data_IF_463871337322
#
_entry.id   IF_463871337322
#
_cell.length_a   1.000
_cell.length_b   1.000
_cell.length_c   1.000
_cell.angle_alpha   90.00
_cell.angle_beta   90.00
_cell.angle_gamma   90.00
#
_symmetry.space_group_name_H-M   'P 1'
#
loop_
_entity.id
_entity.type
_entity.pdbx_description
1 polymer ?
#
# COMPACT_ATOMS: atom_id res chain seq x y z
N UNK A 1 -31.11 15.31 -0.63
CA UNK A 1 -31.73 15.98 -1.68
C UNK A 1 -30.81 16.65 -2.51
N UNK A 2 -31.04 16.20 -3.78
CA UNK A 2 -30.16 16.56 -5.26
C UNK A 2 -30.72 18.10 -5.57
N UNK A 3 -29.73 19.01 -5.58
CA UNK A 3 -30.02 19.93 -6.27
C UNK A 3 -29.81 19.86 -7.86
N UNK A 4 -30.04 20.26 -8.61
CA UNK A 4 -30.01 20.25 -10.03
C UNK A 4 -28.87 21.72 -10.55
N UNK A 5 -27.14 21.44 -10.63
CA UNK A 5 -26.05 22.23 -11.69
C UNK A 5 -26.21 22.04 -12.73
N UNK A 6 -26.35 22.85 -13.53
CA UNK A 6 -25.82 23.61 -14.66
C UNK A 6 -23.71 23.99 -14.59
N UNK A 7 -23.01 22.74 -14.62
CA UNK A 7 -21.39 22.95 -14.96
C UNK A 7 -21.30 23.47 -16.27
N UNK A 8 -21.17 24.36 -16.26
CA UNK A 8 -19.69 25.28 -16.75
C UNK A 8 -18.65 26.26 -16.87
N UNK A 9 -18.17 26.34 -17.77
CA UNK A 9 -17.20 27.55 -17.45
C UNK A 9 -18.34 29.25 -17.76
N UNK A 10 -18.91 29.62 -17.06
CA UNK A 10 -20.22 30.81 -16.94
C UNK A 10 -18.92 31.67 -16.50
N UNK A 11 -18.50 32.52 -17.73
CA UNK A 11 -19.62 33.98 -17.53
C UNK A 11 -19.34 34.85 -19.33
N UNK A 12 -20.00 35.32 -20.19
CA UNK A 12 -20.10 36.14 -21.17
C UNK A 12 -18.76 37.00 -21.23
N UNK A 13 -18.65 37.86 -19.83
CA UNK A 13 -18.05 38.96 -19.37
C UNK A 13 -16.26 38.97 -19.42
N UNK A 14 -16.11 37.36 -18.98
CA UNK A 14 -14.73 37.39 -18.62
C UNK A 14 -13.88 36.63 -19.58
N UNK A 15 -12.93 36.83 -20.37
CA UNK A 15 -12.08 36.25 -20.83
C UNK A 15 -11.32 35.18 -19.95
N UNK A 16 -11.75 35.05 -18.88
CA UNK A 16 -11.04 34.06 -18.24
C UNK A 16 -11.94 32.64 -17.26
N UNK A 17 -11.93 31.75 -17.80
CA UNK A 17 -13.22 31.06 -17.27
C UNK A 17 -13.24 30.69 -15.98
N UNK A 18 -14.25 30.60 -14.81
CA UNK A 18 -14.24 30.23 -13.66
C UNK A 18 -15.01 28.86 -13.71
N UNK A 19 -15.29 27.52 -13.36
CA UNK A 19 -15.61 26.77 -13.19
C UNK A 19 -16.53 26.85 -12.52
N UNK A 20 -17.87 26.74 -12.88
CA UNK A 20 -19.26 26.89 -12.16
C UNK A 20 -20.74 26.10 -12.12
N UNK A 21 -20.63 25.98 -10.67
CA UNK A 21 -22.17 25.46 -10.48
C UNK A 21 -23.27 26.43 -10.56
N UNK A 22 -24.30 26.60 -11.30
CA UNK A 22 -25.12 27.56 -11.90
C UNK A 22 -26.72 26.56 -11.40
N UNK A 23 -27.08 27.01 -10.57
CA UNK A 23 -28.24 26.81 -10.41
C UNK A 23 -29.81 27.74 -10.48
N UNK A 24 -29.99 27.06 -11.43
CA UNK A 24 -31.91 28.49 -12.00
C UNK A 24 -32.95 27.83 -11.96
N UNK A 25 -34.13 28.93 -11.74
CA UNK A 25 -35.41 28.14 -11.56
C UNK A 25 -35.90 27.24 -10.45
N UNK A 26 -34.78 27.30 -9.11
CA UNK A 26 -34.72 26.01 -8.17
C UNK A 26 -35.63 26.71 -7.19
N UNK A 27 -37.01 25.60 -6.62
CA UNK A 27 -37.07 25.98 -5.53
C UNK A 27 -36.35 24.99 -4.11
N UNK A 28 -36.04 25.64 -3.30
CA UNK A 28 -35.30 25.43 -2.30
C UNK A 28 -36.52 24.85 -0.60
N UNK A 29 -36.60 23.24 -0.94
CA UNK A 29 -38.01 23.12 -0.01
C UNK A 29 -37.41 23.02 1.64
N UNK A 30 -35.91 22.94 1.45
CA UNK A 30 -35.20 23.08 2.56
C UNK A 30 -34.02 23.72 2.30
N UNK A 31 -33.47 24.35 3.53
CA UNK A 31 -32.23 25.16 3.46
C UNK A 31 -31.32 24.30 3.76
N UNK A 32 -30.85 22.93 3.55
CA UNK A 32 -29.76 21.87 3.33
C UNK A 32 -29.52 20.89 2.57
N UNK A 33 -28.72 21.33 1.70
CA UNK A 33 -28.16 20.52 0.21
C UNK A 33 -27.42 19.36 1.07
N UNK A 34 -27.60 18.08 0.37
CA UNK A 34 -26.85 16.93 0.83
C UNK A 34 -26.04 16.98 -0.44
N UNK A 35 -26.62 17.05 -1.78
CA UNK A 35 -25.78 16.62 -3.36
C UNK A 35 -26.13 17.08 -3.85
N UNK A 36 -25.68 17.39 -5.12
CA UNK A 36 -25.87 18.22 -6.17
C UNK A 36 -26.41 17.07 -7.57
N UNK A 37 -26.47 17.47 -8.47
CA UNK A 37 -26.41 16.50 -9.67
C UNK A 37 -26.62 17.24 -11.05
N UNK A 38 -25.36 17.00 -12.03
CA UNK A 38 -25.13 17.87 -13.47
C UNK A 38 -24.09 17.19 -13.94
N UNK A 39 -23.98 16.93 -15.36
CA UNK A 39 -22.71 17.05 -16.02
C UNK A 39 -21.73 17.82 -15.97
N UNK A 40 -20.98 17.27 -15.11
CA UNK A 40 -19.24 18.01 -15.23
C UNK A 40 -18.72 18.04 -16.56
N UNK A 41 -17.57 19.12 -17.20
CA UNK A 41 -16.59 19.03 -18.40
C UNK A 41 -16.02 18.06 -18.13
N UNK A 42 -15.34 17.32 -19.32
CA UNK A 42 -14.27 16.06 -18.74
C UNK A 42 -13.44 16.69 -17.86
N UNK A 43 -12.75 15.88 -17.23
CA UNK A 43 -11.69 15.92 -16.32
C UNK A 43 -11.98 16.98 -14.75
N UNK A 44 -13.12 17.63 -15.09
CA UNK A 44 -13.72 18.18 -14.44
C UNK A 44 -14.43 17.26 -12.96
N UNK A 45 -15.05 18.40 -11.56
CA UNK A 45 -15.16 17.01 -10.47
C UNK A 45 -15.27 18.66 -9.43
N UNK A 46 -16.54 18.25 -8.86
CA UNK A 46 -16.82 19.32 -8.06
C UNK A 46 -15.71 20.27 -6.71
N UNK A 47 -14.35 19.68 -7.31
CA UNK A 47 -13.15 20.26 -6.69
C UNK A 47 -13.26 21.29 -7.22
N UNK A 48 -13.33 21.45 -8.66
CA UNK A 48 -12.73 22.26 -9.43
C UNK A 48 -13.94 23.44 -9.28
N UNK A 49 -14.96 23.32 -8.56
CA UNK A 49 -15.94 23.96 -8.55
C UNK A 49 -15.95 25.24 -7.26
N UNK A 50 -15.16 26.91 -7.91
CA UNK A 50 -15.31 27.98 -7.05
C UNK A 50 -16.36 29.19 -7.13
N UNK A 51 -16.80 29.12 -7.62
CA UNK A 51 -18.13 29.57 -8.65
C UNK A 51 -19.81 29.10 -8.47
N UNK A 52 -20.03 29.83 -7.35
CA UNK A 52 -21.74 29.14 -7.28
C UNK A 52 -22.74 30.23 -7.60
N UNK A 53 -23.27 29.84 -8.11
CA UNK A 53 -24.57 30.85 -8.65
C UNK A 53 -25.97 30.55 -8.76
N UNK A 54 -26.61 31.12 -7.73
CA UNK A 54 -28.26 30.71 -7.15
C UNK A 54 -28.98 31.86 -8.39
N UNK A 55 -29.45 31.55 -9.63
CA UNK A 55 -30.61 32.30 -10.32
C UNK A 55 -32.03 31.97 -10.20
N UNK A 56 -32.58 32.98 -9.83
CA UNK A 56 -34.46 32.65 -10.15
C UNK A 56 -34.99 32.03 -9.17
N UNK A 57 -34.17 31.48 -8.04
CA UNK A 57 -34.78 30.31 -6.94
C UNK A 57 -35.56 31.10 -5.87
N UNK A 58 -35.98 30.06 -5.85
CA UNK A 58 -37.01 30.29 -4.07
C UNK A 58 -36.76 30.08 -2.77
N UNK A 59 -35.51 30.88 -2.85
CA UNK A 59 -34.53 30.72 -1.21
C UNK A 59 -34.51 32.14 -0.03
N UNK A 60 -36.04 31.55 0.29
CA UNK A 60 -36.13 32.83 1.57
C UNK A 60 -34.76 33.47 2.86
N UNK A 61 -34.04 31.92 3.01
CA UNK A 61 -32.90 31.94 3.96
C UNK A 61 -31.49 31.18 2.74
N UNK A 62 -31.01 31.50 2.85
CA UNK A 62 -29.32 31.05 2.25
C UNK A 62 -29.58 29.24 2.44
N UNK A 63 -29.16 28.95 1.07
CA UNK A 63 -29.06 27.34 1.41
C UNK A 63 -27.56 26.67 1.95
N UNK A 64 -27.74 26.10 2.74
CA UNK A 64 -26.25 25.45 3.78
C UNK A 64 -25.91 23.79 2.87
N UNK A 65 -24.34 23.42 2.82
CA UNK A 65 -24.45 22.18 2.91
C UNK A 65 -23.32 22.83 1.56
N UNK A 66 -22.99 23.45 0.18
CA UNK A 66 -22.59 23.89 -0.61
C UNK A 66 -21.26 23.59 -0.59
N UNK A 67 -20.74 24.38 0.64
CA UNK A 67 -19.09 24.54 0.74
C UNK A 67 -18.48 22.52 1.51
N UNK A 68 -19.24 22.02 1.53
CA UNK A 68 -19.06 20.40 1.69
C UNK A 68 -18.81 19.86 0.30
N UNK A 69 -19.74 20.25 -0.54
CA UNK A 69 -19.93 19.75 -1.80
C UNK A 69 -18.78 20.13 -2.91
N UNK A 70 -18.61 21.61 -2.53
CA UNK A 70 -17.94 22.61 -3.66
C UNK A 70 -16.65 23.38 -2.33
N UNK A 71 -15.70 22.21 -1.82
CA UNK A 71 -14.51 23.03 -0.87
C UNK A 71 -13.80 24.03 -1.09
N UNK A 72 -13.54 24.50 -2.42
CA UNK A 72 -12.72 25.36 -2.68
C UNK A 72 -13.01 26.11 -3.39
N UNK A 73 -14.77 26.88 -2.79
CA UNK A 73 -15.97 28.28 -3.10
C UNK A 73 -14.87 29.42 -2.77
N UNK A 74 -14.91 30.22 -3.53
CA UNK A 74 -14.57 31.57 -3.35
C UNK A 74 -15.50 32.89 -3.95
N UNK A 75 -16.54 32.30 -4.72
CA UNK A 75 -17.32 33.18 -4.73
C UNK A 75 -18.88 32.26 -4.61
N UNK A 76 -20.19 33.48 -4.28
CA UNK A 76 -21.30 32.92 -4.19
C UNK A 76 -21.78 34.22 -5.08
N UNK A 77 -22.88 33.97 -5.59
CA UNK A 77 -24.17 35.01 -6.21
C UNK A 77 -25.24 34.38 -6.24
N UNK A 78 -26.04 35.31 -5.42
CA UNK A 78 -27.34 34.82 -5.25
C UNK A 78 -28.36 36.14 -5.92
N UNK A 79 -28.99 35.82 -7.42
CA UNK A 79 -29.75 36.87 -8.31
C UNK A 79 -31.54 36.21 -8.17
N UNK A 80 -32.34 37.79 -7.93
CA UNK A 80 -33.46 37.32 -7.93
C UNK A 80 -33.89 35.90 -7.26
N UNK A 81 -34.02 36.09 -6.14
CA UNK A 81 -34.05 34.74 -5.37
C UNK A 81 -34.92 34.39 -4.41
N UNK A 82 -35.63 35.49 -4.05
CA UNK A 82 -36.35 36.03 -2.95
C UNK A 82 -35.25 35.99 -0.92
N UNK A 83 -33.96 36.17 -1.23
CA UNK A 83 -33.59 35.81 0.00
C UNK A 83 -33.85 37.08 0.96
N UNK A 84 -34.06 36.79 1.97
CA UNK A 84 -35.00 37.65 3.06
C UNK A 84 -34.49 38.04 4.02
N UNK A 85 -33.12 37.23 4.26
CA UNK A 85 -32.34 37.62 5.76
C UNK A 85 -31.13 36.92 5.84
N UNK A 86 -30.02 37.26 6.05
CA UNK A 86 -28.77 36.65 6.34
C UNK A 86 -28.53 37.36 7.74
N UNK A 87 -27.86 35.79 8.53
CA UNK A 87 -27.10 36.22 9.78
C UNK A 87 -25.96 35.64 9.81
N UNK A 88 -25.15 35.92 10.79
CA UNK A 88 -23.82 35.45 10.76
C UNK A 88 -23.38 33.98 10.96
N UNK A 89 -24.34 32.96 11.69
CA UNK A 89 -24.91 31.75 11.40
C UNK A 89 -24.93 31.11 10.04
N UNK A 90 -25.90 31.60 8.90
CA UNK A 90 -26.20 31.24 7.62
C UNK A 90 -24.74 31.52 6.47
N UNK A 91 -24.16 32.16 6.94
CA UNK A 91 -22.61 33.20 6.10
C UNK A 91 -21.66 32.32 6.66
N UNK A 92 -21.93 30.80 8.02
CA UNK A 92 -20.91 30.84 8.76
C UNK A 92 -20.21 29.39 7.89
N UNK A 93 -20.68 28.88 7.22
CA UNK A 93 -20.10 28.05 6.26
C UNK A 93 -18.82 28.46 5.32
N UNK A 94 -19.73 30.04 4.51
CA UNK A 94 -19.09 30.40 3.51
C UNK A 94 -17.91 31.38 3.77
N UNK A 95 -16.99 31.39 4.67
CA UNK A 95 -15.73 31.71 5.49
C UNK A 95 -14.57 32.39 4.78
N UNK A 96 -14.58 31.12 3.15
CA UNK A 96 -13.40 31.11 2.25
C UNK A 96 -13.88 31.55 1.09
N UNK A 97 -14.79 32.27 1.40
CA UNK A 97 -15.20 32.98 -0.38
C UNK A 97 -14.77 34.39 0.40
N UNK A 98 -14.21 35.08 -1.00
CA UNK A 98 -13.81 36.08 -1.58
C UNK A 98 -14.77 37.40 -2.18
N UNK A 99 -15.42 36.81 -2.58
CA UNK A 99 -17.23 37.54 -3.37
C UNK A 99 -18.23 37.03 -2.96
N UNK A 100 -18.68 37.90 -1.97
CA UNK A 100 -20.70 37.74 -1.77
C UNK A 100 -21.42 38.95 -2.19
N UNK A 101 -21.88 38.35 -3.12
CA UNK A 101 -23.04 38.82 -4.32
C UNK A 101 -24.60 38.40 -3.85
N UNK A 102 -25.39 39.37 -2.77
CA UNK A 102 -27.15 39.18 -3.11
C UNK A 102 -27.54 40.45 -4.39
N UNK A 103 -27.90 40.35 -5.57
CA UNK A 103 -28.48 40.82 -6.13
C UNK A 103 -30.39 41.03 -6.63
N UNK A 104 -31.42 41.98 -6.65
CA UNK A 104 -32.56 41.73 -6.80
C UNK A 104 -33.57 40.49 -5.76
N UNK A 105 -32.73 40.87 -4.47
CA UNK A 105 -33.36 40.11 -3.27
C UNK A 105 -34.31 41.55 -2.16
N UNK A 106 -34.63 40.16 -1.39
CA UNK A 106 -35.33 40.99 -0.44
C UNK A 106 -35.44 41.03 1.36
N UNK A 107 -34.02 41.36 1.20
CA UNK A 107 -33.11 41.78 2.63
C UNK A 107 -33.62 43.02 2.84
N UNK A 108 -33.76 43.31 4.09
CA UNK A 108 -34.03 44.54 4.51
C UNK A 108 -32.72 44.81 5.68
N UNK A 109 -32.47 43.99 6.49
CA UNK A 109 -31.74 43.99 7.61
C UNK A 109 -30.40 43.81 7.65
N UNK A 110 -29.45 44.35 7.97
CA UNK A 110 -27.89 43.42 7.87
C UNK A 110 -26.84 44.51 9.28
N UNK A 111 -27.04 42.88 10.15
CA UNK A 111 -26.60 42.92 11.45
C UNK A 111 -24.62 43.44 11.24
N UNK A 112 -24.13 44.08 12.74
CA UNK A 112 -22.77 44.27 12.99
C UNK A 112 -21.95 43.47 12.25
N UNK A 113 -22.45 41.80 13.34
CA UNK A 113 -21.47 41.00 13.13
C UNK A 113 -21.54 40.03 11.79
N UNK A 114 -22.08 40.53 10.77
CA UNK A 114 -22.51 39.42 9.65
C UNK A 114 -21.46 38.93 9.05
N UNK A 115 -20.16 39.97 9.03
CA UNK A 115 -19.23 39.97 8.67
C UNK A 115 -18.24 39.38 8.83
N UNK A 116 -17.88 39.63 10.32
CA UNK A 116 -16.66 39.06 11.40
C UNK A 116 -15.91 38.39 11.12
N UNK A 117 -16.11 37.16 11.04
CA UNK A 117 -15.24 36.19 10.98
C UNK A 117 -14.71 35.95 8.85
N UNK A 118 -15.35 37.22 7.84
CA UNK A 118 -14.48 36.55 6.84
C UNK A 118 -13.60 37.57 6.30
N UNK A 119 -12.03 37.28 6.77
CA UNK A 119 -10.82 38.09 6.64
C UNK A 119 -10.69 37.88 4.74
N UNK A 120 -11.32 37.22 3.97
CA UNK A 120 -11.22 37.09 3.32
C UNK A 120 -12.02 37.46 2.11
N UNK A 121 -12.83 38.50 2.52
CA UNK A 121 -13.56 38.90 1.71
C UNK A 121 -13.54 40.66 1.12
N UNK A 122 -13.01 40.76 -0.58
CA UNK A 122 -13.07 41.69 -0.95
C UNK A 122 -14.08 42.49 -1.57
N UNK A 123 -14.98 41.78 -1.80
CA UNK A 123 -16.59 41.99 -2.62
C UNK A 123 -17.51 41.74 -1.69
N UNK A 124 -18.26 42.72 -1.72
CA UNK A 124 -19.50 42.81 -0.91
C UNK A 124 -20.61 43.10 -1.67
N UNK A 125 -21.53 42.86 -2.32
CA UNK A 125 -22.74 43.83 -2.89
C UNK A 125 -24.25 43.30 -2.82
N UNK A 126 -24.93 44.32 -2.01
CA UNK A 126 -26.66 43.99 -1.56
C UNK A 126 -27.13 45.20 -2.59
N UNK A 127 -26.65 45.57 -3.70
CA UNK A 127 -27.48 46.26 -4.89
C UNK A 127 -29.08 45.80 -5.28
N UNK A 128 -29.63 46.26 -5.40
CA UNK A 128 -30.99 46.04 -5.49
C UNK A 128 -31.96 44.98 -4.39
N UNK A 129 -31.39 45.63 -3.25
CA UNK A 129 -32.80 44.72 -2.28
C UNK A 129 -33.54 45.65 -1.61
N UNK A 130 -34.06 45.75 -0.37
CA UNK A 130 -35.12 46.07 0.26
C UNK A 130 -34.11 46.95 1.90
N UNK A 131 -33.01 47.06 1.56
CA UNK A 131 -32.55 47.15 2.69
C UNK A 131 -32.61 48.97 3.85
N UNK A 132 -33.22 48.32 4.82
CA UNK A 132 -34.13 50.04 5.42
C UNK A 132 -32.82 50.29 6.91
N UNK A 133 -32.23 49.04 7.13
CA UNK A 133 -31.39 49.22 8.33
C UNK A 133 -29.95 48.33 7.88
N UNK A 134 -28.83 49.24 8.15
CA UNK A 134 -27.69 48.47 8.42
C UNK A 134 -26.98 49.20 9.44
N UNK A 135 -26.26 47.97 10.28
CA UNK A 135 -26.02 48.40 11.45
C UNK A 135 -24.47 49.06 11.38
N UNK A 136 -24.47 50.23 12.60
CA UNK A 136 -22.60 50.48 12.15
C UNK A 136 -21.47 48.79 12.33
N UNK A 137 -20.15 49.42 11.98
CA UNK A 137 -19.61 49.01 11.78
C UNK A 137 -19.71 47.55 10.91
N UNK A 138 -20.40 47.03 10.81
CA UNK A 138 -20.62 46.04 9.76
C UNK A 138 -19.82 45.37 8.89
N UNK A 139 -18.46 46.46 8.43
CA UNK A 139 -17.40 46.53 7.38
C UNK A 139 -15.95 46.26 8.30
N UNK A 140 -16.31 46.51 9.58
CA UNK A 140 -15.00 46.81 10.24
C UNK A 140 -14.28 44.51 10.56
N UNK A 141 -12.88 45.08 10.75
CA UNK A 141 -11.90 43.98 10.32
C UNK A 141 -12.05 43.27 8.82
N UNK A 142 -12.33 43.85 7.96
CA UNK A 142 -12.68 43.76 6.37
C UNK A 142 -11.58 43.92 5.69
N UNK A 143 -9.96 43.91 5.90
CA UNK A 143 -9.47 44.70 5.79
C UNK A 143 -9.08 44.46 3.93
N UNK A 144 -9.57 43.86 3.67
CA UNK A 144 -9.21 43.09 1.82
C UNK A 144 -10.17 43.51 0.89
N UNK A 145 -11.40 44.25 1.83
CA UNK A 145 -11.93 44.33 1.05
C UNK A 145 -12.01 45.79 0.09
N UNK A 146 -12.29 46.09 -0.92
CA UNK A 146 -12.05 46.77 -2.33
C UNK A 146 -13.59 47.20 -2.73
N UNK A 147 -14.78 46.23 -2.72
CA UNK A 147 -15.84 46.88 -3.01
C UNK A 147 -17.14 46.95 -1.89
N UNK A 148 -18.02 47.88 -1.71
CA UNK A 148 -19.39 47.44 -1.35
C UNK A 148 -20.48 47.83 -2.37
N UNK A 149 -21.41 47.15 -3.02
CA UNK A 149 -22.67 47.81 -3.60
C UNK A 149 -23.47 47.64 -2.43
N UNK A 150 -24.35 49.04 -2.43
CA UNK A 150 -25.69 49.14 -1.39
C UNK A 150 -26.37 49.85 -2.71
N UNK A 151 -26.36 49.98 -3.72
CA UNK A 151 -27.81 50.97 -4.39
C UNK A 151 -28.87 50.29 -4.72
N UNK A 152 -29.83 50.60 -4.86
CA UNK A 152 -31.26 50.19 -5.17
C UNK A 152 -31.87 50.11 -4.02
N UNK A 153 -31.62 50.54 -2.90
CA UNK A 153 -32.22 50.32 -1.59
C UNK A 153 -32.89 51.07 -1.03
N UNK A 154 -34.04 50.96 0.05
CA UNK A 154 -35.03 51.74 0.33
C UNK A 154 -34.67 52.63 1.48
N UNK A 155 -33.81 53.93 2.15
CA UNK A 155 -33.46 54.32 3.03
C UNK A 155 -33.06 53.74 4.08
N UNK A 156 -31.72 53.18 3.72
CA UNK A 156 -30.67 52.93 5.01
C UNK A 156 -30.01 54.26 4.99
N UNK A 157 -29.73 54.22 7.35
CA UNK A 157 -29.34 54.84 7.52
C UNK A 157 -27.78 54.54 7.79
N UNK A 158 -26.48 55.14 7.26
CA UNK A 158 -25.45 54.69 7.53
C UNK A 158 -24.68 55.87 7.67
N UNK A 159 -23.37 55.51 8.43
CA UNK A 159 -22.45 56.44 9.32
C UNK A 159 -21.22 55.40 9.17
N UNK A 160 -20.81 55.95 7.44
CA UNK A 160 -19.12 55.24 7.45
C UNK A 160 -18.24 55.75 8.03
N UNK A 161 -17.28 54.93 9.51
CA UNK A 161 -16.48 55.27 9.51
C UNK A 161 -15.38 55.11 8.99
N UNK A 162 -14.95 55.74 7.83
CA UNK A 162 -13.68 56.37 7.47
C UNK A 162 -12.74 54.80 7.58
N UNK A 163 -13.02 53.80 7.25
CA UNK A 163 -11.89 52.45 6.75
C UNK A 163 -11.55 52.81 4.97
N UNK A 164 -10.65 52.87 4.75
CA UNK A 164 -9.91 53.21 3.26
C UNK A 164 -10.52 52.25 2.13
N UNK A 165 -10.77 53.37 0.66
CA UNK A 165 -10.97 52.76 -0.08
C UNK A 165 -12.51 51.93 -0.71
N UNK A 166 -13.05 51.57 0.10
CA UNK A 166 -14.58 51.50 -0.11
C UNK A 166 -14.86 52.20 -1.46
N UNK A 167 -15.28 51.54 -2.81
CA UNK A 167 -15.74 52.67 -3.42
C UNK A 167 -17.49 52.57 -3.88
N UNK A 168 -18.22 53.21 -3.61
CA UNK A 168 -19.81 53.30 -3.68
C UNK A 168 -19.96 53.13 -5.05
N UNK A 169 -19.20 53.73 -6.20
CA UNK A 169 -19.87 53.53 -7.54
C UNK A 169 -20.11 52.35 -7.88
N UNK A 170 -20.67 51.94 -9.34
CA UNK A 170 -20.94 50.90 -10.00
C UNK A 170 -19.42 50.48 -10.21
N UNK A 171 -19.30 49.24 -9.31
CA UNK A 171 -17.60 48.05 -10.05
C UNK A 171 -18.92 47.56 -11.34
N UNK A 172 -18.26 47.81 -12.26
CA UNK A 172 -18.41 46.53 -14.04
C UNK A 172 -17.92 45.39 -13.08
N UNK A 173 -18.66 44.10 -13.62
CA UNK A 173 -18.20 43.40 -14.00
C UNK A 173 -16.25 42.95 -13.98
N UNK A 174 -16.23 43.84 -15.06
CA UNK A 174 -15.12 44.26 -15.24
C UNK A 174 -13.65 44.91 -14.41
N UNK A 175 -14.06 46.11 -13.51
CA UNK A 175 -13.75 46.36 -12.66
C UNK A 175 -13.52 45.80 -11.46
N UNK A 176 -14.21 44.86 -11.42
CA UNK A 176 -14.54 43.76 -10.23
C UNK A 176 -13.12 42.60 -10.66
N UNK A 177 -13.43 41.89 -12.00
CA UNK A 177 -12.23 41.48 -12.65
C UNK A 177 -10.91 41.78 -12.03
N UNK A 178 -10.64 42.93 -12.47
CA UNK A 178 -9.25 43.60 -12.32
C UNK A 178 -8.46 43.61 -10.66
N UNK A 179 -9.43 43.85 -9.95
CA UNK A 179 -8.96 43.84 -8.34
C UNK A 179 -8.92 42.72 -8.23
N UNK A 180 -10.21 41.78 -8.39
CA UNK A 180 -9.81 40.47 -7.41
C UNK A 180 -8.78 39.37 -8.38
N UNK A 181 -8.65 39.39 -9.74
CA UNK A 181 -6.99 39.00 -10.42
C UNK A 181 -5.87 39.23 -9.95
N UNK A 182 -5.90 40.93 -9.90
CA UNK A 182 -4.43 41.86 -8.88
C UNK A 182 -4.42 41.22 -7.99
N UNK A 183 -5.58 40.84 -6.98
CA UNK A 183 -5.02 40.47 -5.74
C UNK A 183 -5.01 38.80 -5.27
N UNK A 184 -5.40 38.07 -6.56
CA UNK A 184 -5.67 36.59 -6.06
C UNK A 184 -4.59 36.07 -6.71
N UNK A 185 -4.25 36.43 -8.19
CA UNK A 185 -3.77 35.92 -9.25
C UNK A 185 -2.59 36.42 -9.65
N UNK A 186 -1.98 37.72 -9.01
CA UNK A 186 -1.09 38.34 -9.91
C UNK A 186 0.24 37.77 -9.51
N UNK A 187 0.93 37.18 -10.98
CA UNK A 187 2.23 36.86 -11.10
C UNK A 187 3.31 37.57 -10.55
N UNK A 188 3.22 38.83 -10.00
CA UNK A 188 3.82 39.42 -9.69
C UNK A 188 3.83 39.61 -8.16
N UNK A 189 3.37 39.03 -7.70
CA UNK A 189 2.92 38.40 -5.85
C UNK A 189 4.17 38.06 -5.36
N UNK A 190 5.10 38.25 -4.49
CA UNK A 190 6.51 37.47 -3.96
C UNK A 190 6.21 36.09 -3.60
N UNK A 191 5.18 35.97 -3.04
CA UNK A 191 4.56 34.59 -2.71
C UNK A 191 4.60 33.59 -3.86
N UNK A 192 3.85 33.82 -5.18
CA UNK A 192 3.84 33.25 -6.28
C UNK A 192 5.65 33.29 -6.76
N UNK A 193 6.10 34.11 -6.57
CA UNK A 193 6.95 34.16 -7.49
C UNK A 193 8.14 33.38 -6.79
N UNK A 194 8.01 33.23 -5.47
CA UNK A 194 8.63 32.27 -4.82
C UNK A 194 8.92 30.57 -4.58
N UNK A 195 7.03 30.29 -4.99
CA UNK A 195 6.50 29.16 -5.07
C UNK A 195 7.21 28.90 -6.49
N UNK A 196 7.05 29.83 -7.51
CA UNK A 196 7.41 28.71 -8.84
C UNK A 196 8.98 28.79 -8.63
N UNK A 197 9.78 29.24 -7.84
CA UNK A 197 10.83 29.58 -8.40
C UNK A 197 11.59 27.70 -7.26
N UNK A 198 10.89 27.57 -6.53
CA UNK A 198 10.87 26.70 -5.90
C UNK A 198 10.75 25.14 -6.38
N UNK A 199 9.31 25.52 -7.19
CA UNK A 199 9.48 24.34 -8.37
C UNK A 199 10.63 24.48 -9.08
N UNK A 200 10.52 25.14 -10.32
CA UNK A 200 11.85 25.09 -10.81
C UNK A 200 12.88 24.16 -10.13
N UNK A 201 13.51 24.81 -9.08
CA UNK A 201 14.56 24.25 -8.02
C UNK A 201 14.39 22.84 -8.41
N UNK A 202 13.13 21.99 -7.29
CA UNK A 202 12.85 21.13 -7.90
C UNK A 202 13.32 20.17 -8.96
N UNK A 203 11.95 21.08 -10.14
CA UNK A 203 12.34 20.09 -11.36
C UNK A 203 14.00 19.83 -12.07
N UNK A 204 14.36 20.62 -11.90
CA UNK A 204 16.36 20.59 -12.04
C UNK A 204 16.82 19.61 -11.36
N UNK A 205 16.51 19.98 -9.89
CA UNK A 205 17.13 18.57 -9.20
C UNK A 205 16.32 16.81 -9.54
N UNK A 206 15.29 16.89 -9.80
CA UNK A 206 14.85 15.58 -10.63
C UNK A 206 15.25 15.47 -11.43
N UNK A 207 15.66 16.42 -12.49
CA UNK A 207 16.13 16.08 -14.05
C UNK A 207 17.57 15.43 -13.61
N UNK A 208 18.49 15.78 -12.74
CA UNK A 208 19.93 16.08 -12.66
C UNK A 208 19.65 14.41 -11.89
N UNK A 209 18.86 14.19 -10.81
CA UNK A 209 18.59 12.53 -10.48
C UNK A 209 18.20 11.77 -11.44
N UNK A 210 17.12 12.30 -12.19
CA UNK A 210 16.97 10.97 -13.34
C UNK A 210 17.80 10.86 -14.36
N UNK A 211 18.64 11.95 -14.76
CA UNK A 211 19.86 11.47 -15.51
C UNK A 211 21.28 10.50 -15.12
N UNK A 212 21.61 10.68 -13.48
CA UNK A 212 22.21 9.57 -13.01
C UNK A 212 21.26 8.10 -12.58
N UNK A 213 20.03 8.21 -12.91
CA UNK A 213 19.55 6.88 -12.94
C UNK A 213 19.45 5.87 -14.26
N UNK A 214 19.21 6.98 -15.24
CA UNK A 214 19.44 6.15 -16.30
C UNK A 214 20.85 5.57 -16.80
N UNK A 215 21.95 6.25 -16.42
CA UNK A 215 23.41 6.21 -16.65
C UNK A 215 23.92 4.85 -15.71
N UNK A 216 22.81 4.75 -14.32
CA UNK A 216 23.01 3.31 -13.12
C UNK A 216 22.25 2.42 -14.21
N UNK A 217 20.74 2.54 -14.46
CA UNK A 217 20.55 1.44 -15.95
C UNK A 217 21.14 1.05 -16.47
N UNK A 218 21.51 1.72 -17.37
CA UNK A 218 22.38 1.23 -18.67
C UNK A 218 23.69 0.17 -18.10
N UNK A 219 24.06 0.77 -17.17
CA UNK A 219 25.27 -0.10 -16.46
C UNK A 219 24.95 -1.54 -16.04
N UNK A 220 23.94 -1.31 -15.23
CA UNK A 220 23.27 -2.45 -15.28
C UNK A 220 22.76 -3.58 -15.71
N UNK A 221 22.13 -3.22 -16.93
CA UNK A 221 22.12 -3.76 -18.31
C UNK A 221 23.22 -4.30 -19.07
N UNK A 222 24.44 -3.31 -18.99
CA UNK A 222 25.45 -3.89 -19.97
C UNK A 222 26.33 -5.53 -18.54
N UNK A 223 26.56 -4.95 -17.54
CA UNK A 223 26.67 -5.21 -16.16
C UNK A 223 25.95 -7.50 -16.63
N UNK A 224 24.14 -7.02 -16.89
CA UNK A 224 23.61 -8.42 -17.01
C UNK A 224 23.83 -9.15 -18.16
N UNK A 225 24.08 -8.62 -19.10
CA UNK A 225 24.45 -8.67 -20.54
C UNK A 225 25.78 -9.88 -20.09
N UNK A 226 27.02 -9.30 -20.06
CA UNK A 226 28.12 -9.90 -19.56
C UNK A 226 27.46 -11.51 -18.35
N UNK A 227 26.82 -11.40 -17.89
CA UNK A 227 27.01 -12.33 -16.67
C UNK A 227 25.87 -13.36 -17.65
N UNK A 228 24.73 -13.07 -18.00
CA UNK A 228 24.27 -13.43 -18.97
C UNK A 228 25.02 -14.59 -20.04
N UNK A 229 26.41 -14.36 -20.84
CA UNK A 229 27.30 -14.77 -22.08
C UNK A 229 28.31 -15.53 -20.62
N UNK A 230 28.50 -15.27 -19.25
CA UNK A 230 29.26 -15.96 -18.55
C UNK A 230 28.77 -17.12 -18.59
N UNK A 231 27.35 -16.85 -17.87
CA UNK A 231 26.56 -18.26 -17.56
C UNK A 231 26.56 -19.11 -18.43
N UNK A 232 26.36 -18.70 -20.27
CA UNK A 232 25.79 -19.31 -21.01
C UNK A 232 27.42 -20.48 -21.24
N UNK A 233 28.27 -19.49 -21.35
CA UNK A 233 29.75 -20.04 -21.44
C UNK A 233 30.38 -21.33 -20.17
N UNK A 234 29.13 -21.19 -19.25
CA UNK A 234 29.33 -22.35 -18.20
C UNK A 234 28.48 -23.25 -18.18
N UNK A 235 27.51 -23.34 -19.38
CA UNK A 235 26.36 -24.46 -19.94
C UNK A 235 27.08 -24.72 -20.73
N UNK A 236 27.70 -24.55 -21.63
CA UNK A 236 28.56 -24.81 -22.98
C UNK A 236 29.63 -25.75 -22.49
N UNK A 237 30.32 -25.50 -21.97
CA UNK A 237 31.37 -26.20 -20.99
C UNK A 237 30.69 -27.20 -20.74
N UNK A 238 30.89 -28.74 -21.77
CA UNK A 238 29.88 -29.84 -21.39
C UNK A 238 30.70 -30.24 -20.12
N UNK A 239 29.62 -30.45 -18.87
CA UNK A 239 30.26 -30.18 -17.80
C UNK A 239 30.50 -31.37 -16.94
N UNK A 240 31.00 -32.23 -16.60
CA UNK A 240 31.36 -33.62 -15.86
C UNK A 240 30.12 -33.88 -15.51
N UNK A 241 29.41 -33.27 -14.85
CA UNK A 241 28.00 -33.45 -14.28
C UNK A 241 27.06 -34.21 -15.39
N UNK A 242 26.75 -33.62 -16.68
CA UNK A 242 26.60 -34.42 -18.05
C UNK A 242 27.06 -35.66 -18.97
N UNK A 243 28.02 -35.83 -18.62
CA UNK A 243 28.83 -37.11 -18.60
C UNK A 243 28.55 -37.78 -17.29
N UNK A 244 28.78 -37.22 -16.29
CA UNK A 244 28.49 -38.67 -15.07
C UNK A 244 26.94 -39.14 -15.30
N UNK A 245 26.04 -37.96 -15.87
CA UNK A 245 23.92 -38.37 -15.68
C UNK A 245 24.55 -39.27 -16.64
N UNK A 246 25.18 -39.13 -17.88
CA UNK A 246 25.25 -39.79 -19.06
C UNK A 246 25.69 -41.34 -18.79
N UNK A 247 26.71 -42.00 -17.56
CA UNK A 247 26.77 -43.02 -17.17
C UNK A 247 25.95 -43.41 -16.12
N UNK A 248 25.01 -42.38 -15.72
CA UNK A 248 23.64 -42.93 -14.80
C UNK A 248 22.97 -43.50 -15.32
N UNK A 249 22.48 -42.31 -16.48
CA UNK A 249 21.13 -43.24 -17.17
C UNK A 249 21.52 -44.12 -17.98
N UNK A 250 22.82 -44.45 -18.69
CA UNK A 250 23.15 -45.97 -19.55
C UNK A 250 23.45 -47.06 -18.11
N UNK A 251 23.61 -46.92 -17.12
CA UNK A 251 24.29 -47.48 -16.18
C UNK A 251 25.51 -48.50 -16.40
N UNK A 252 26.37 -47.36 -17.13
CA UNK A 252 27.71 -48.02 -17.07
C UNK A 252 28.85 -47.74 -16.15
N UNK A 253 29.91 -48.58 -15.93
CA UNK A 253 30.75 -48.12 -15.14
C UNK A 253 30.62 -48.87 -13.59
N UNK A 254 29.46 -49.05 -13.20
CA UNK A 254 28.93 -49.75 -11.80
C UNK A 254 29.71 -50.92 -11.35
N UNK A 255 30.51 -50.42 -10.23
CA UNK A 255 31.62 -51.45 -9.70
C UNK A 255 31.63 -51.46 -8.21
N UNK A 256 30.85 -51.42 -7.78
CA UNK A 256 30.16 -51.77 -6.53
C UNK A 256 28.53 -52.40 -6.84
N UNK A 257 28.56 -53.60 -6.34
CA UNK A 257 26.66 -54.04 -5.80
C UNK A 257 26.53 -54.32 -4.03
N UNK A 258 25.31 -53.21 -3.51
CA UNK A 258 25.20 -52.82 -2.70
C UNK A 258 23.72 -54.13 -2.52
N UNK A 259 24.00 -54.98 -1.15
CA UNK A 259 22.99 -56.06 -0.83
C UNK A 259 22.30 -55.57 0.28
N UNK A 260 21.02 -54.64 -0.33
CA UNK A 260 20.01 -54.44 1.02
C UNK A 260 19.06 -55.50 1.17
N UNK A 261 18.78 -56.52 2.01
CA UNK A 261 18.05 -57.77 1.88
C UNK A 261 18.02 -58.53 1.61
N UNK A 262 17.21 -58.97 0.62
CA UNK A 262 17.04 -59.90 -1.03
C UNK A 262 17.39 -59.23 -1.89
N UNK A 263 17.65 -57.95 -1.93
CA UNK A 263 18.02 -57.09 -3.56
C UNK A 263 19.44 -56.71 -3.55
N UNK A 264 19.32 -56.22 -4.43
CA UNK A 264 20.62 -55.98 -5.50
C UNK A 264 20.69 -55.15 -5.81
N UNK A 265 21.64 -53.89 -5.19
CA UNK A 265 22.36 -52.51 -6.21
C UNK A 265 23.43 -52.66 -6.97
N UNK A 266 23.62 -52.49 -7.87
CA UNK A 266 24.19 -52.41 -9.02
C UNK A 266 25.02 -50.73 -9.25
N UNK A 267 25.59 -49.96 -8.81
CA UNK A 267 25.98 -48.88 -8.21
C UNK A 267 27.31 -48.24 -8.62
N UNK A 268 27.52 -46.93 -8.36
CA UNK A 268 28.51 -46.19 -8.73
C UNK A 268 29.73 -46.29 -7.45
N UNK A 269 30.97 -46.87 -6.69
CA UNK A 269 31.55 -46.66 -5.72
C UNK A 269 32.13 -45.29 -5.58
N UNK A 270 32.43 -44.82 -6.63
CA UNK A 270 33.04 -43.28 -6.18
C UNK A 270 32.18 -42.39 -5.67
N UNK A 271 30.87 -42.28 -6.07
CA UNK A 271 29.76 -41.67 -5.96
C UNK A 271 29.21 -41.64 -4.59
N UNK A 272 29.52 -42.84 -3.57
CA UNK A 272 29.02 -43.63 -2.46
C UNK A 272 30.00 -42.74 -1.56
N UNK A 273 31.57 -42.97 -1.90
CA UNK A 273 32.73 -42.40 -1.45
C UNK A 273 33.01 -41.17 -1.21
N UNK A 274 32.07 -40.21 -2.24
CA UNK A 274 32.34 -38.71 -2.72
C UNK A 274 31.15 -38.37 -2.18
N UNK A 275 29.93 -38.89 -1.09
CA UNK A 275 28.56 -38.59 -0.51
C UNK A 275 29.08 -39.07 0.98
N UNK A 276 29.72 -40.05 1.18
CA UNK A 276 30.03 -40.68 2.49
C UNK A 276 31.34 -40.56 2.81
N UNK A 277 31.62 -39.89 3.66
CA UNK A 277 33.24 -40.31 4.21
C UNK A 277 33.26 -41.27 5.19
N UNK A 278 32.46 -41.99 5.74
CA UNK A 278 32.66 -43.42 6.16
C UNK A 278 32.53 -44.92 5.18
N UNK A 279 32.13 -44.36 3.95
CA UNK A 279 32.02 -45.13 3.05
C UNK A 279 33.67 -44.98 1.97
N UNK A 280 33.93 -43.88 2.03
CA UNK A 280 35.30 -43.59 1.38
C UNK A 280 36.26 -44.34 2.29
N UNK A 281 36.12 -44.02 3.95
CA UNK A 281 36.93 -44.66 4.44
C UNK A 281 37.57 -46.41 4.12
N UNK A 282 35.91 -46.70 4.27
CA UNK A 282 35.67 -48.36 4.09
C UNK A 282 36.52 -48.60 3.00
N UNK A 283 36.44 -48.11 1.68
CA UNK A 283 36.51 -48.30 0.38
C UNK A 283 38.22 -48.18 0.45
N UNK A 284 39.13 -47.35 1.16
CA UNK A 284 40.42 -46.99 1.08
C UNK A 284 40.93 -48.02 1.88
N UNK A 285 40.15 -48.35 2.98
CA UNK A 285 40.35 -50.14 3.64
C UNK A 285 41.00 -50.85 2.44
N UNK A 286 39.71 -51.47 1.99
CA UNK A 286 39.76 -52.50 0.70
C UNK A 286 39.40 -51.51 -0.66
N UNK A 287 40.26 -51.20 -1.42
CA UNK A 287 40.30 -50.47 -2.49
C UNK A 287 39.20 -51.85 -4.11
N UNK A 288 39.65 -52.87 -3.58
CA UNK A 288 38.94 -54.03 -4.55
C UNK A 288 37.64 -54.18 -3.66
N UNK A 289 36.81 -54.13 -2.96
CA UNK A 289 35.72 -54.16 -2.46
C UNK A 289 34.78 -54.19 -3.56
N UNK A 290 34.11 -55.24 -4.37
CA UNK A 290 33.25 -55.26 -5.53
C UNK A 290 31.40 -55.37 -4.61
N UNK A 291 31.60 -55.72 -3.45
CA UNK A 291 30.30 -55.87 -2.56
C UNK A 291 30.51 -55.18 -1.50
N UNK A 292 28.85 -54.75 -1.00
CA UNK A 292 28.64 -54.27 0.17
C UNK A 292 27.32 -54.57 1.01
N UNK A 293 27.01 -55.04 1.96
CA UNK A 293 26.29 -55.29 2.99
C UNK A 293 25.56 -54.22 3.89
N UNK A 294 23.99 -53.34 3.74
CA UNK A 294 24.18 -52.86 4.25
C UNK A 294 22.58 -53.08 5.42
N UNK A 295 22.61 -53.91 5.98
CA UNK A 295 21.72 -54.77 6.63
C UNK A 295 20.72 -54.28 7.69
N UNK A 296 21.17 -53.05 8.13
CA UNK A 296 20.16 -52.36 9.10
C UNK A 296 19.79 -50.85 8.20
N UNK A 297 19.40 -51.30 6.97
CA UNK A 297 18.75 -50.17 6.22
C UNK A 297 17.59 -50.54 5.60
N UNK A 298 16.11 -50.50 5.08
CA UNK A 298 15.48 -51.09 4.44
C UNK A 298 15.51 -50.01 2.92
N UNK A 299 14.44 -51.56 2.46
CA UNK A 299 14.80 -50.98 0.55
C UNK A 299 14.68 -50.10 0.06
N UNK A 300 13.62 -49.63 0.96
CA UNK A 300 12.39 -47.96 0.15
C UNK A 300 13.54 -47.08 0.71
N UNK A 301 13.97 -47.79 1.81
CA UNK A 301 15.04 -46.50 2.65
C UNK A 301 16.46 -45.69 1.52
N UNK A 302 16.75 -47.20 1.21
CA UNK A 302 17.86 -47.09 0.25
C UNK A 302 17.64 -46.47 -0.89
N UNK A 303 16.38 -46.97 -1.75
CA UNK A 303 16.11 -46.06 -2.72
C UNK A 303 15.94 -44.75 -2.43
N UNK A 304 15.85 -44.37 -1.63
CA UNK A 304 15.55 -42.60 -1.76
C UNK A 304 16.79 -42.27 -1.34
N UNK A 305 17.85 -42.91 -0.61
CA UNK A 305 19.35 -42.64 -0.36
C UNK A 305 19.58 -42.60 -1.67
N UNK A 306 19.76 -43.53 -2.75
CA UNK A 306 20.15 -43.53 -4.00
C UNK A 306 19.80 -42.78 -4.56
N UNK A 307 18.84 -42.15 -4.77
CA UNK A 307 17.69 -41.33 -5.46
C UNK A 307 18.38 -39.86 -5.54
N UNK A 308 19.15 -39.63 -4.21
CA UNK A 308 19.66 -38.09 -3.01
C UNK A 308 21.34 -38.48 -3.62
N UNK A 309 21.96 -39.36 -3.66
CA UNK A 309 23.15 -39.39 -3.74
C UNK A 309 23.72 -39.41 -5.11
N UNK A 310 22.68 -39.83 -6.56
CA UNK A 310 22.53 -39.18 -7.91
C UNK A 310 21.92 -37.93 -8.12
N UNK A 311 20.94 -37.56 -8.20
CA UNK A 311 20.39 -36.31 -8.10
C UNK A 311 20.73 -34.83 -7.21
N UNK A 312 21.14 -35.34 -5.84
CA UNK A 312 21.15 -34.35 -4.81
C UNK A 312 19.72 -33.54 -4.65
N UNK A 313 18.33 -34.24 -4.83
CA UNK A 313 17.50 -33.79 -5.03
C UNK A 313 17.04 -34.81 -4.11
N UNK A 314 15.99 -34.28 -3.05
CA UNK A 314 14.97 -35.09 -1.30
C UNK A 314 14.45 -35.63 -2.35
N UNK A 315 14.07 -36.97 -1.81
CA UNK A 315 12.37 -38.01 -2.64
C UNK A 315 11.54 -37.39 -1.87
N UNK A 316 9.75 -37.70 -2.57
CA UNK A 316 8.88 -36.95 -2.59
C UNK A 316 7.97 -37.32 -1.45
N UNK A 317 7.50 -36.38 -0.67
CA UNK A 317 7.14 -36.43 0.30
C UNK A 317 6.23 -37.28 0.71
N UNK A 318 5.24 -37.81 -0.37
CA UNK A 318 4.43 -38.85 0.04
C UNK A 318 4.37 -39.84 0.44
N UNK A 319 6.07 -40.48 0.24
CA UNK A 319 6.02 -41.57 -0.09
C UNK A 319 7.35 -41.97 0.77
N UNK A 320 7.48 -40.89 1.49
CA UNK A 320 9.23 -41.05 2.16
C UNK A 320 9.15 -41.10 3.64
N UNK A 321 9.84 -41.90 4.79
CA UNK A 321 10.01 -41.97 5.73
C UNK A 321 11.27 -41.30 6.14
N UNK A 322 10.89 -40.10 6.24
CA UNK A 322 12.02 -38.96 6.72
C UNK A 322 12.62 -39.58 8.01
N UNK A 323 11.77 -40.07 9.05
CA UNK A 323 12.11 -40.69 9.72
C UNK A 323 13.03 -41.50 9.70
N UNK A 324 13.27 -43.05 9.34
CA UNK A 324 14.37 -44.03 8.97
C UNK A 324 14.95 -43.44 8.02
N UNK A 325 14.79 -42.14 6.80
CA UNK A 325 15.92 -41.47 5.96
C UNK A 325 17.31 -41.11 7.05
N UNK A 326 16.76 -39.97 7.95
CA UNK A 326 17.33 -39.55 8.97
C UNK A 326 17.89 -40.78 9.44
N UNK A 327 17.65 -41.18 9.60
CA UNK A 327 18.44 -42.77 10.13
C UNK A 327 19.70 -43.12 10.02
N UNK A 328 19.34 -43.62 8.52
CA UNK A 328 19.88 -44.22 7.45
C UNK A 328 21.13 -43.36 6.73
N UNK A 329 20.88 -41.98 6.84
CA UNK A 329 21.59 -41.12 6.47
C UNK A 329 22.90 -40.92 7.36
N UNK A 330 22.04 -40.74 8.70
CA UNK A 330 23.12 -40.33 9.93
C UNK A 330 23.74 -41.56 10.17
N UNK A 331 23.86 -43.14 9.87
CA UNK A 331 24.51 -43.68 9.81
C UNK A 331 25.54 -44.05 8.78
N UNK A 332 25.03 -43.83 8.01
CA UNK A 332 25.88 -43.45 6.57
C UNK A 332 26.64 -42.25 6.20
N UNK A 333 26.63 -41.24 7.33
CA UNK A 333 26.75 -40.36 7.40
C UNK A 333 27.28 -39.07 6.03
N UNK A 334 26.24 -39.19 5.61
CA UNK A 334 26.00 -38.61 4.40
C UNK A 334 25.23 -36.95 5.08
N UNK A 335 25.83 -36.20 5.14
CA UNK A 335 26.25 -34.94 5.33
C UNK A 335 24.81 -33.79 5.04
N UNK A 336 24.81 -33.82 3.75
CA UNK A 336 24.19 -33.24 3.48
C UNK A 336 22.50 -33.22 3.15
N UNK A 337 22.57 -35.03 3.32
CA UNK A 337 21.06 -35.95 2.97
C UNK A 337 20.64 -35.40 4.65
N UNK A 338 21.68 -35.43 5.67
CA UNK A 338 21.12 -34.88 6.91
C UNK A 338 20.74 -33.55 7.37
N UNK A 339 21.44 -33.05 6.49
CA UNK A 339 21.25 -31.05 6.52
C UNK A 339 19.71 -31.16 6.17
N UNK A 340 19.73 -31.94 5.30
CA UNK A 340 18.04 -31.53 4.27
C UNK A 340 17.17 -32.56 5.00
N UNK A 341 17.16 -33.36 5.39
CA UNK A 341 16.01 -34.47 6.06
C UNK A 341 15.76 -34.00 7.38
N UNK A 342 17.00 -33.29 8.30
CA UNK A 342 16.66 -33.22 9.85
C UNK A 342 15.63 -31.94 9.74
N UNK A 343 15.16 -30.76 9.16
CA UNK A 343 14.24 -29.89 9.35
C UNK A 343 13.07 -30.57 9.09
N UNK A 344 12.72 -31.63 8.11
CA UNK A 344 11.57 -32.32 7.55
C UNK A 344 11.02 -33.04 9.03
N UNK A 345 12.22 -34.05 9.55
CA UNK A 345 11.97 -34.95 11.12
C UNK A 345 11.57 -33.76 11.40
N UNK A 346 12.00 -32.44 12.42
CA UNK A 346 11.78 -31.85 13.38
C UNK A 346 10.36 -31.36 13.08
N UNK A 347 9.91 -30.77 11.78
CA UNK A 347 8.74 -30.18 12.10
C UNK A 347 7.52 -30.95 11.96
N UNK A 348 8.05 -32.49 11.86
CA UNK A 348 6.70 -33.56 11.62
C UNK A 348 6.83 -34.26 12.97
N UNK A 349 7.71 -33.90 14.00
CA UNK A 349 7.69 -34.77 15.21
C UNK A 349 6.08 -34.72 15.82
N UNK A 350 5.43 -36.24 15.81
CA UNK A 350 4.49 -36.53 16.57
C UNK A 350 4.44 -37.44 17.05
N UNK A 351 3.33 -37.87 18.10
CA UNK A 351 3.29 -39.04 18.90
C UNK A 351 3.43 -40.48 18.26
N UNK A 352 3.06 -40.76 16.96
CA UNK A 352 3.48 -41.64 15.98
C UNK A 352 4.90 -42.12 15.91
N UNK A 353 5.77 -41.25 16.00
CA UNK A 353 6.81 -40.60 15.15
C UNK A 353 7.88 -40.66 16.56
N UNK A 354 7.36 -39.88 17.59
CA UNK A 354 8.15 -39.67 19.04
C UNK A 354 9.35 -40.42 19.20
N UNK A 355 8.80 -41.55 19.43
CA UNK A 355 9.68 -42.43 19.95
C UNK A 355 10.70 -42.88 19.26
N UNK A 356 10.78 -43.31 18.21
CA UNK A 356 11.88 -43.32 17.19
C UNK A 356 12.62 -41.96 16.76
N UNK A 357 11.73 -41.04 16.60
CA UNK A 357 12.80 -39.97 16.68
C UNK A 357 13.50 -39.74 18.00
N UNK A 358 13.24 -40.08 19.38
CA UNK A 358 14.04 -40.07 20.32
C UNK A 358 15.13 -41.28 20.37
N UNK A 359 15.12 -42.14 20.12
CA UNK A 359 15.79 -43.35 20.01
C UNK A 359 17.10 -42.67 18.87
N UNK A 360 17.03 -42.57 17.77
CA UNK A 360 17.66 -41.86 16.88
C UNK A 360 18.45 -40.58 17.21
N UNK A 361 17.83 -39.84 17.51
CA UNK A 361 18.70 -37.89 18.34
C UNK A 361 19.42 -38.51 19.18
N UNK A 362 18.79 -39.74 20.43
CA UNK A 362 19.59 -40.28 21.03
C UNK A 362 21.30 -41.06 20.26
N UNK A 363 21.02 -41.54 19.93
CA UNK A 363 22.38 -42.12 18.78
C UNK A 363 23.00 -41.72 18.08
N UNK A 364 22.90 -40.14 17.34
CA UNK A 364 23.27 -39.68 16.57
C UNK A 364 23.76 -38.32 17.31
N UNK A 365 23.33 -38.17 18.54
CA UNK A 365 23.31 -37.12 19.11
C UNK A 365 23.34 -35.75 19.15
N UNK A 366 22.00 -35.86 18.18
CA UNK A 366 21.04 -34.63 17.86
C UNK A 366 20.19 -34.15 18.95
N UNK A 367 20.78 -32.81 19.73
CA UNK A 367 20.16 -32.29 21.20
C UNK A 367 19.04 -31.87 20.65
N UNK A 368 18.21 -30.89 19.91
CA UNK A 368 17.49 -30.40 19.44
C UNK A 368 16.22 -31.60 19.14
N UNK A 369 16.09 -31.85 18.67
CA UNK A 369 15.57 -33.43 17.82
C UNK A 369 15.30 -34.24 19.48
N UNK A 370 16.22 -34.34 20.31
CA UNK A 370 15.83 -35.25 21.24
C UNK A 370 14.73 -34.52 22.46
N UNK A 371 15.33 -33.64 22.85
CA UNK A 371 13.96 -32.31 23.26
C UNK A 371 12.86 -32.26 22.67
N UNK A 372 13.02 -31.98 21.49
CA UNK A 372 11.52 -32.44 20.71
C UNK A 372 10.44 -33.30 20.69
N UNK A 373 11.32 -34.01 20.25
CA UNK A 373 10.93 -35.25 20.68
C UNK A 373 10.29 -36.41 22.34
N UNK A 374 11.13 -36.13 23.01
CA UNK A 374 11.15 -36.01 24.36
C UNK A 374 9.77 -35.43 25.06
N UNK A 375 9.73 -34.14 24.60
CA UNK A 375 8.10 -33.34 25.28
C UNK A 375 7.13 -33.74 23.94
N UNK A 376 7.13 -34.23 23.15
CA UNK A 376 5.95 -34.50 22.64
C UNK A 376 5.66 -36.25 23.23
N UNK A 377 6.26 -36.67 23.60
CA UNK A 377 5.99 -38.12 24.31
C UNK A 377 5.14 -38.08 25.68
N UNK A 378 6.01 -36.57 26.03
CA UNK A 378 5.65 -36.03 27.56
C UNK A 378 3.99 -35.40 27.42
N UNK A 379 3.68 -35.28 26.68
CA UNK A 379 2.31 -34.44 26.66
C UNK A 379 1.15 -35.21 26.43
N UNK A 380 1.56 -36.72 25.97
CA UNK A 380 0.45 -38.29 26.42
C UNK A 380 0.84 -39.33 27.58
N UNK A 381 2.12 -38.76 27.92
CA UNK A 381 2.92 -39.42 29.33
C UNK A 381 2.93 -38.30 30.62
N UNK A 382 2.59 -37.58 31.02
CA UNK A 382 3.29 -36.89 31.99
C UNK A 382 3.70 -37.24 33.42
N UNK A 383 3.45 -38.57 33.69
CA UNK A 383 4.22 -38.70 34.55
C UNK A 383 5.72 -39.54 34.16
N UNK A 384 5.82 -39.44 33.02
CA UNK A 384 7.20 -40.16 32.62
C UNK A 384 8.67 -38.67 32.97
N UNK A 385 9.44 -39.65 33.89
CA UNK A 385 10.64 -38.60 34.36
C UNK A 385 11.09 -38.18 33.29
N UNK A 386 11.54 -36.75 33.71
CA UNK A 386 12.71 -36.00 32.71
C UNK A 386 13.89 -36.44 32.24
N UNK A 387 14.39 -37.66 33.50
CA UNK A 387 15.67 -38.02 33.34
C UNK A 387 16.14 -39.05 32.82
N UNK A 388 14.85 -39.12 32.05
CA UNK A 388 14.79 -40.29 31.04
C UNK A 388 15.35 -40.07 29.84
N UNK A 389 14.92 -38.78 29.28
CA UNK A 389 15.50 -38.16 27.93
C UNK A 389 16.48 -38.48 27.44
N UNK A 390 17.74 -38.91 27.97
CA UNK A 390 18.96 -39.86 27.59
C UNK A 390 18.93 -41.68 27.79
N UNK A 391 17.74 -41.96 27.94
CA UNK A 391 17.44 -43.55 27.67
C UNK A 391 16.46 -43.81 27.16
N UNK A 392 16.63 -43.84 25.61
CA UNK A 392 15.40 -43.89 25.20
C UNK A 392 14.62 -45.24 25.20
N UNK A 393 15.56 -46.63 25.06
CA UNK A 393 15.16 -47.94 25.48
C UNK A 393 14.60 -47.86 27.03
N UNK A 394 15.04 -47.37 27.77
CA UNK A 394 13.56 -47.80 29.21
C UNK A 394 12.31 -46.20 28.52
N UNK A 395 12.25 -45.26 27.80
CA UNK A 395 10.98 -44.72 27.41
C UNK A 395 9.98 -45.84 26.97
N UNK A 396 10.36 -46.30 25.71
CA UNK A 396 10.21 -47.24 24.69
C UNK A 396 9.52 -48.32 25.76
N UNK A 397 10.73 -48.82 26.17
CA UNK A 397 9.49 -50.21 27.73
C UNK A 397 8.43 -49.66 28.03
N UNK A 398 8.34 -48.64 28.29
CA UNK A 398 7.50 -47.78 29.38
C UNK A 398 6.15 -47.15 28.23
N UNK A 399 6.00 -46.97 27.73
CA UNK A 399 5.14 -46.52 26.47
C UNK A 399 4.81 -47.84 26.08
N UNK A 400 5.11 -49.14 25.85
CA UNK A 400 4.87 -50.45 25.40
C UNK A 400 4.02 -51.12 26.58
N UNK A 401 3.99 -50.65 27.76
CA UNK A 401 3.81 -51.12 28.46
C UNK A 401 2.82 -50.23 29.63
N UNK A 402 2.31 -48.82 29.55
CA UNK A 402 1.51 -48.02 30.22
C UNK A 402 1.04 -46.89 29.30
N UNK A 403 1.74 -47.09 28.16
CA UNK A 403 1.14 -46.16 27.36
C UNK A 403 -0.07 -46.66 26.51
N UNK A 404 -1.21 -46.55 26.55
CA UNK A 404 -2.59 -47.12 25.75
C UNK A 404 -2.26 -46.39 24.31
N UNK A 405 -3.41 -47.70 24.11
CA UNK A 405 -3.11 -47.49 22.28
C UNK A 405 -3.37 -46.04 21.50
#
# INVERSE_FOLDING_TARGET
>A
MAVPCTFAYNDPSLDEKFYTCKVLDYEFPESNVKSVHGLHLEEMTNQDVIYLHLENCNTPKLPQGFTKIFPNLLALWIENSNLKQLTKNDLAEYKSIGVFVSIKNDIEFLAANLFEDFENLIVISFNDNKLKTIEPNILDGLNKLSYVGLRSNTNYNIQFSSTGAARTDYLTMQELKDELFKKFFDSESPEIKNFVQKLQTSIEQLKSSNKKLREKVQNLEESEKDLKAELKKWNERKNLLADIQNFIDNQKYRDLQIQISDREFKVHKFLFAARSPTLADKFLENPEAENLNLPDIAVDTFEDILHFIYTDELPSDENTDFVKLYGAASMLKINLLIDFVAPKVMENINQKNAVEVLILSNKFKNYEMRQKAFEEIKKVNPDLSDNWIDKPEKVKKFIQVFGGN
#
